data_IF_535752040242
#
_entry.id   IF_535752040242
#
_cell.length_a   1.000
_cell.length_b   1.000
_cell.length_c   1.000
_cell.angle_alpha   90.00
_cell.angle_beta   90.00
_cell.angle_gamma   90.00
#
_symmetry.space_group_name_H-M   'P 1'
#
loop_
_entity.id
_entity.type
_entity.pdbx_description
1 polymer ?
#
# COMPACT_ATOMS: atom_id res chain seq x y z
N UNK A 1 -26.12 3.82 -12.77
CA UNK A 1 -24.92 2.03 -12.69
C UNK A 1 -23.75 2.44 -12.17
N UNK A 2 -23.82 1.48 -10.87
CA UNK A 2 -22.34 1.27 -9.97
C UNK A 2 -22.00 0.71 -10.58
N UNK A 3 -20.62 1.77 -10.60
CA UNK A 3 -19.46 1.64 -10.91
C UNK A 3 -18.55 0.71 -10.28
N UNK A 4 -18.55 -0.70 -10.90
CA UNK A 4 -17.72 -1.38 -10.18
C UNK A 4 -16.23 -0.86 -9.85
N UNK A 5 -15.58 -0.70 -10.73
CA UNK A 5 -14.36 -0.13 -10.96
C UNK A 5 -14.08 0.54 -9.67
N UNK A 6 -14.21 1.81 -9.48
CA UNK A 6 -14.08 3.16 -8.91
C UNK A 6 -14.37 2.46 -7.36
N UNK A 7 -15.23 1.80 -7.16
CA UNK A 7 -15.45 0.80 -5.87
C UNK A 7 -14.67 -0.15 -4.95
N UNK A 8 -13.86 -0.89 -6.51
CA UNK A 8 -12.63 -1.61 -6.13
C UNK A 8 -11.14 -0.87 -6.09
N UNK A 9 -11.39 0.18 -7.06
CA UNK A 9 -9.80 1.16 -6.35
C UNK A 9 -10.30 1.73 -4.54
N UNK A 10 -11.44 2.02 -4.65
CA UNK A 10 -11.78 2.90 -3.08
C UNK A 10 -11.02 1.77 -2.02
N UNK A 11 -11.72 0.29 -2.65
CA UNK A 11 -11.65 -0.94 -1.78
C UNK A 11 -9.75 -1.25 -1.30
N UNK A 12 -8.76 -0.86 -2.51
CA UNK A 12 -7.79 -0.55 -3.12
C UNK A 12 -6.61 0.17 -1.79
N UNK A 13 -7.15 1.30 -1.92
CA UNK A 13 -6.89 2.04 -1.23
C UNK A 13 -7.06 2.43 0.33
N UNK A 14 -8.15 1.73 0.53
CA UNK A 14 -8.72 1.52 2.03
C UNK A 14 -7.43 0.64 2.62
N UNK A 15 -6.79 -0.82 1.80
CA UNK A 15 -6.24 -1.82 2.16
C UNK A 15 -4.96 -1.42 1.99
N UNK A 16 -4.21 -0.48 1.27
CA UNK A 16 -3.19 0.01 0.82
C UNK A 16 -2.51 1.04 2.52
N UNK A 17 -3.69 1.49 3.18
CA UNK A 17 -3.35 2.22 4.23
C UNK A 17 -3.49 1.47 5.77
N UNK A 18 -4.19 0.46 5.67
CA UNK A 18 -4.56 -0.30 6.42
C UNK A 18 -3.08 -1.64 6.87
N UNK A 19 -2.54 -1.85 5.02
CA UNK A 19 -1.38 -2.41 5.21
C UNK A 19 -0.16 -1.53 5.67
N UNK A 20 -0.21 -0.21 5.08
CA UNK A 20 1.15 0.51 5.56
C UNK A 20 0.91 1.26 7.70
N UNK A 21 -0.49 0.58 8.14
CA UNK A 21 -0.55 1.26 9.55
C UNK A 21 0.19 -0.33 10.28
N UNK A 22 -0.12 -1.57 9.53
CA UNK A 22 -0.06 -2.92 10.33
C UNK A 22 1.22 -3.04 10.03
N UNK A 23 1.95 -2.82 8.97
CA UNK A 23 3.47 -2.99 8.30
C UNK A 23 4.19 -2.93 9.60
N UNK A 24 4.73 -2.31 9.85
CA UNK A 24 4.88 -1.77 11.75
C UNK A 24 4.80 -2.79 12.66
N UNK A 25 3.63 -3.32 12.92
CA UNK A 25 3.65 -4.80 13.72
C UNK A 25 3.12 -5.77 13.27
N UNK A 26 3.89 -6.24 12.01
CA UNK A 26 3.41 -7.80 11.73
C UNK A 26 3.62 -8.31 12.68
N UNK A 27 4.57 -8.49 13.46
CA UNK A 27 4.82 -9.74 14.02
C UNK A 27 4.16 -10.04 15.43
N UNK A 28 4.04 -9.09 15.48
CA UNK A 28 2.28 -8.63 16.84
C UNK A 28 1.05 -9.08 16.29
N UNK A 29 1.14 -9.31 15.02
CA UNK A 29 -0.49 -9.17 14.84
C UNK A 29 -1.05 -10.32 15.15
N UNK A 30 -2.56 -10.24 15.73
CA UNK A 30 -2.89 -11.95 15.97
C UNK A 30 -3.71 -12.35 14.65
N UNK A 31 -3.70 -13.72 14.37
CA UNK A 31 -3.70 -14.52 13.64
C UNK A 31 -5.03 -14.18 13.07
N UNK A 32 -6.29 -13.95 13.22
CA UNK A 32 -6.93 -13.27 12.36
C UNK A 32 -6.30 -12.32 11.12
N UNK A 33 -6.17 -10.98 12.18
CA UNK A 33 -5.42 -9.66 11.13
C UNK A 33 -3.81 -10.30 10.09
N UNK A 34 -3.42 -10.73 11.09
CA UNK A 34 -1.86 -11.35 10.12
C UNK A 34 -2.55 -12.40 8.81
N UNK A 35 -3.38 -13.19 8.94
CA UNK A 35 -4.30 -13.42 7.58
C UNK A 35 -4.58 -12.57 6.88
N UNK A 36 -5.49 -11.01 7.17
CA UNK A 36 -5.85 -10.30 6.15
C UNK A 36 -4.25 -9.38 5.49
N UNK A 37 -3.61 -9.14 6.75
CA UNK A 37 -2.10 -8.74 6.83
C UNK A 37 -1.73 -9.09 5.18
N UNK A 38 -1.19 -10.67 5.41
CA UNK A 38 -0.45 -11.33 4.34
C UNK A 38 -1.10 -11.36 2.99
N UNK A 39 -2.44 -10.85 2.94
CA UNK A 39 -3.17 -11.12 1.24
C UNK A 39 -2.85 -9.95 0.76
N UNK A 40 -3.05 -8.25 1.87
CA UNK A 40 -2.43 -7.19 1.32
C UNK A 40 -1.13 -7.15 0.98
N UNK A 41 -0.33 -7.90 2.14
CA UNK A 41 0.76 -8.44 1.47
C UNK A 41 1.43 -9.07 0.42
N UNK A 42 0.70 -9.90 0.22
CA UNK A 42 0.88 -10.83 -1.30
C UNK A 42 0.57 -10.04 -2.46
N UNK A 43 -0.39 -9.03 -2.65
CA UNK A 43 -0.66 -8.01 -3.46
C UNK A 43 0.42 -6.93 -3.68
N UNK A 44 0.28 -6.41 -2.79
CA UNK A 44 1.37 -4.88 -2.66
C UNK A 44 2.74 -5.54 -2.72
N UNK A 45 3.51 -6.37 -2.11
CA UNK A 45 4.82 -6.69 -2.08
C UNK A 45 5.19 -6.55 -4.06
N UNK A 46 5.00 -7.83 -4.50
CA UNK A 46 5.44 -7.84 -5.75
C UNK A 46 5.37 -5.65 -6.62
N UNK A 47 4.12 -5.21 -6.25
CA UNK A 47 4.39 -3.88 -6.75
C UNK A 47 5.52 -2.97 -5.88
N UNK A 48 5.45 -2.89 -4.91
CA UNK A 48 6.26 -2.47 -4.26
C UNK A 48 8.11 -2.59 -3.89
N UNK A 49 8.33 -3.96 -4.95
CA UNK A 49 9.43 -4.26 -5.04
C UNK A 49 9.78 -3.80 -6.38
N UNK A 50 8.96 -3.57 -7.16
CA UNK A 50 9.15 -2.66 -8.67
C UNK A 50 9.29 -1.54 -8.72
N UNK A 51 8.36 -0.98 -7.96
CA UNK A 51 8.47 1.03 -7.72
C UNK A 51 9.72 0.63 -6.65
N UNK A 52 10.28 -0.08 -5.85
CA UNK A 52 11.76 0.37 -5.02
C UNK A 52 12.59 0.36 -6.05
N UNK A 53 13.01 -0.50 -6.76
CA UNK A 53 14.28 -0.47 -8.31
C UNK A 53 13.80 0.76 -8.63
N UNK A 54 12.96 1.24 -9.02
CA UNK A 54 12.72 2.88 -9.56
C UNK A 54 13.16 4.12 -8.36
N UNK A 55 12.41 4.00 -7.29
CA UNK A 55 11.81 4.90 -6.43
C UNK A 55 13.08 4.82 -4.97
N UNK A 56 13.98 5.62 -5.21
CA UNK A 56 14.89 5.47 -3.61
C UNK A 56 14.21 6.08 -2.27
N UNK A 57 14.21 5.32 -1.55
CA UNK A 57 13.77 5.95 0.06
C UNK A 57 14.33 7.15 0.49
N UNK A 58 13.37 8.20 0.62
CA UNK A 58 13.38 9.39 0.69
C UNK A 58 14.14 9.46 2.48
N UNK A 59 14.74 10.33 2.57
CA UNK A 59 15.20 10.52 4.15
C UNK A 59 15.04 12.03 4.60
N UNK A 60 14.08 11.70 5.76
CA UNK A 60 13.81 12.66 6.64
C UNK A 60 14.11 12.93 7.47
N UNK A 61 14.83 12.36 8.09
CA UNK A 61 16.06 12.76 9.45
C UNK A 61 17.58 11.26 9.08
N UNK A 62 17.94 12.26 10.16
CA UNK A 62 19.41 11.25 10.22
C UNK A 62 18.89 9.98 10.62
N UNK A 63 19.18 9.29 9.70
CA UNK A 63 18.62 7.33 10.20
C UNK A 63 17.50 7.22 10.06
N UNK A 64 16.80 8.08 9.65
CA UNK A 64 15.09 8.11 8.89
C UNK A 64 15.46 7.99 7.41
N UNK A 65 14.66 6.89 6.66
CA UNK A 65 14.24 6.98 5.75
C UNK A 65 13.00 6.67 5.64
N UNK A 66 12.17 7.10 4.73
CA UNK A 66 10.44 6.87 4.43
C UNK A 66 10.37 5.85 2.99
N UNK A 67 9.95 5.14 2.99
CA UNK A 67 9.44 3.83 1.35
C UNK A 67 8.54 5.00 0.68
N UNK A 68 9.07 6.07 0.32
CA UNK A 68 8.15 6.27 -0.89
C UNK A 68 7.08 5.45 -1.76
N UNK A 69 7.29 4.36 -1.97
CA UNK A 69 6.65 3.50 -2.61
C UNK A 69 5.22 3.23 -2.36
N UNK A 70 4.79 3.40 -1.34
CA UNK A 70 3.42 3.35 -0.35
C UNK A 70 2.93 4.82 -0.92
N UNK A 71 3.51 6.03 -1.35
CA UNK A 71 2.69 7.00 -1.39
C UNK A 71 2.66 6.88 -2.67
N UNK A 72 3.61 6.45 -3.97
CA UNK A 72 3.54 6.70 -5.04
C UNK A 72 2.39 5.60 -5.61
N UNK A 73 2.35 4.65 -5.03
CA UNK A 73 1.06 3.79 -5.54
C UNK A 73 -0.47 4.10 -4.36
N UNK A 74 -0.43 5.04 -3.66
CA UNK A 74 -1.48 6.18 -3.51
C UNK A 74 -2.15 6.58 -4.13
N UNK A 75 -1.07 7.78 -4.99
CA UNK A 75 -1.32 8.67 -6.14
C UNK A 75 -1.50 7.76 -7.47
N UNK A 76 -1.12 6.84 -7.65
CA UNK A 76 -1.69 6.29 -9.21
C UNK A 76 -3.08 5.42 -9.00
N UNK A 77 -3.40 5.08 -7.82
CA UNK A 77 -4.62 4.48 -7.27
C UNK A 77 -5.51 5.59 -7.21
N UNK A 78 -5.35 6.95 -6.83
CA UNK A 78 -6.14 8.32 -7.14
C UNK A 78 -6.37 8.79 -8.54
N UNK A 79 -5.42 8.75 -9.18
CA UNK A 79 -5.40 8.83 -10.65
C UNK A 79 -6.65 7.51 -11.68
N UNK A 80 -6.32 6.64 -10.99
CA UNK A 80 -6.88 5.66 -11.82
C UNK A 80 -8.07 5.85 -10.95
N UNK A 81 -8.76 6.11 -9.69
CA UNK A 81 -10.15 6.05 -9.60
C UNK A 81 -10.43 7.69 -10.09
N UNK A 82 -9.96 9.05 -10.55
CA UNK A 82 -10.46 9.54 -11.65
C UNK A 82 -10.54 10.00 -12.75
N UNK A 83 -9.96 7.72 -13.13
CA UNK A 83 -10.32 8.25 -14.34
C UNK A 83 -11.40 7.57 -14.96
N UNK A 84 -11.95 6.91 -13.97
CA UNK A 84 -13.22 5.92 -14.42
C UNK A 84 -14.35 6.08 -13.88
#
# INVERSE_FOLDING_TARGET
MIKLIPILISLLIIGLFLYSKLLPYRDKLNPQYKKTFDFFNSLFSPVFNFLKKRIKPFQVGLGLSIDMSQIVLLIIFLMLLNLF
#
